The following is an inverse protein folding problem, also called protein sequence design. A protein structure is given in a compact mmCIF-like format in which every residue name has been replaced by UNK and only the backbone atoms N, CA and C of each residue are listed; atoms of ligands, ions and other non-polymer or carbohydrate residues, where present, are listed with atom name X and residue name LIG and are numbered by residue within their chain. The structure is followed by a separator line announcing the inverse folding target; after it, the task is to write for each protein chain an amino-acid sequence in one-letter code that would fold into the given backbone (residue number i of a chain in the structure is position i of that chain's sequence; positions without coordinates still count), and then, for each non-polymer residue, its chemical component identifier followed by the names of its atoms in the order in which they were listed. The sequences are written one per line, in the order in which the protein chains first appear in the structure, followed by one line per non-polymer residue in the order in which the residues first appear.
data_IF_460752539575
#
_entry.id   IF_460752539575
#
_cell.length_a   1.000
_cell.length_b   1.000
_cell.length_c   1.000
_cell.angle_alpha   90.00
_cell.angle_beta   90.00
_cell.angle_gamma   90.00
#
_symmetry.space_group_name_H-M   'P 1'
#
loop_
_entity.id
_entity.type
_entity.pdbx_description
1 polymer ?
#
# COMPACT_ATOMS: atom_id res chain seq x y z
N UNK A 1 39.66 27.87 49.73
CA UNK A 1 38.19 27.38 49.44
C UNK A 1 37.83 27.99 48.21
N UNK A 2 37.84 28.90 48.16
CA UNK A 2 36.99 29.47 46.64
C UNK A 2 37.08 28.92 45.31
N UNK A 3 39.14 28.16 45.28
CA UNK A 3 39.30 27.88 43.68
C UNK A 3 39.03 26.34 44.00
N UNK A 4 38.65 25.85 45.04
CA UNK A 4 38.19 24.33 45.02
C UNK A 4 36.81 24.05 44.62
N UNK A 5 35.81 25.36 45.21
CA UNK A 5 34.20 25.51 44.74
C UNK A 5 34.56 25.18 43.31
N UNK A 6 34.96 26.28 42.75
CA UNK A 6 35.05 26.81 41.30
C UNK A 6 35.21 25.70 40.43
N UNK A 7 36.14 24.61 40.79
CA UNK A 7 36.55 23.22 40.01
C UNK A 7 35.54 22.72 40.19
N UNK A 8 34.52 22.29 41.51
CA UNK A 8 33.59 21.19 41.64
C UNK A 8 32.55 21.74 40.44
N UNK A 9 32.64 23.35 40.78
CA UNK A 9 30.97 23.79 39.67
C UNK A 9 31.48 23.30 38.43
N UNK A 10 32.56 23.37 37.73
CA UNK A 10 32.66 23.27 37.25
C UNK A 10 32.84 21.93 36.35
N UNK A 11 32.94 20.47 37.26
CA UNK A 11 32.74 19.12 36.95
C UNK A 11 31.42 18.91 37.39
N UNK A 12 30.38 19.54 37.89
CA UNK A 12 28.92 19.33 37.96
C UNK A 12 28.28 19.94 36.46
N UNK A 13 28.74 21.01 35.83
CA UNK A 13 28.54 21.02 34.82
C UNK A 13 28.51 20.38 33.70
N UNK A 14 30.05 20.05 33.95
CA UNK A 14 30.12 19.02 32.59
C UNK A 14 29.47 17.94 32.63
N UNK A 15 28.95 17.32 33.86
CA UNK A 15 28.49 16.03 34.22
C UNK A 15 26.92 16.04 33.66
N UNK A 16 26.07 17.48 34.20
CA UNK A 16 25.02 17.53 33.75
C UNK A 16 25.25 17.73 32.11
N UNK A 17 25.90 18.05 31.62
CA UNK A 17 25.86 18.35 30.16
C UNK A 17 25.59 16.77 29.38
N UNK A 18 26.39 15.59 29.58
CA UNK A 18 26.23 14.79 29.30
C UNK A 18 25.24 13.84 29.36
N UNK A 19 23.72 14.60 30.43
CA UNK A 19 22.82 13.71 30.72
C UNK A 19 21.88 13.64 29.74
N UNK A 20 21.84 14.86 29.01
CA UNK A 20 21.18 15.05 27.57
C UNK A 20 21.23 14.52 26.55
N UNK A 21 22.22 13.67 26.39
CA UNK A 21 22.10 12.54 25.75
C UNK A 21 20.50 11.66 25.26
N UNK A 22 19.93 12.47 25.00
CA UNK A 22 18.60 11.61 23.88
C UNK A 22 19.19 10.28 22.91
N UNK A 23 18.59 8.98 23.17
CA UNK A 23 18.62 8.23 21.99
C UNK A 23 18.08 8.77 21.03
N UNK A 24 18.70 8.60 20.06
CA UNK A 24 18.00 9.16 18.73
C UNK A 24 17.37 7.94 18.03
N UNK A 25 16.26 7.63 18.74
CA UNK A 25 15.12 6.52 18.23
C UNK A 25 14.49 7.04 16.33
N UNK A 26 15.55 6.40 15.80
CA UNK A 26 15.18 6.08 14.01
C UNK A 26 14.77 4.98 13.82
N UNK A 27 13.95 4.91 12.67
CA UNK A 27 13.44 3.73 12.35
C UNK A 27 14.30 3.57 11.61
N UNK A 28 14.97 2.36 11.58
CA UNK A 28 15.69 1.15 10.71
C UNK A 28 15.13 0.96 9.45
N UNK A 29 16.04 1.23 7.72
CA UNK A 29 15.69 1.47 6.82
C UNK A 29 15.16 -0.60 5.97
N UNK A 30 15.07 -1.25 7.22
CA UNK A 30 14.88 -2.72 6.58
C UNK A 30 13.28 -2.62 8.12
N UNK A 31 13.02 -2.25 8.91
CA UNK A 31 11.80 -1.87 9.63
C UNK A 31 10.94 -2.92 8.45
N UNK A 32 9.61 -3.28 8.90
CA UNK A 32 8.55 -3.94 8.55
C UNK A 32 7.72 -2.52 8.03
N UNK A 33 6.87 -2.86 7.01
CA UNK A 33 6.20 -1.72 6.52
C UNK A 33 4.86 -2.29 6.20
N UNK A 34 3.69 -1.36 5.71
CA UNK A 34 2.46 -1.76 5.24
C UNK A 34 2.72 -2.19 3.89
N UNK A 35 2.54 -3.62 3.96
CA UNK A 35 2.72 -4.20 2.70
C UNK A 35 1.74 -3.76 1.91
N UNK A 36 1.69 -3.69 0.55
CA UNK A 36 0.66 -3.80 -0.86
C UNK A 36 0.41 -4.49 -1.02
N UNK A 37 -1.09 -4.69 -1.21
CA UNK A 37 -2.19 -5.83 -2.33
C UNK A 37 -1.03 -5.94 -3.39
N UNK A 38 -0.44 -7.54 -4.01
CA UNK A 38 0.12 -7.60 -4.85
C UNK A 38 -0.92 -8.34 -5.74
N UNK A 39 -1.36 -7.69 -7.37
CA UNK A 39 -2.71 -8.19 -8.01
C UNK A 39 -1.93 -8.88 -9.74
N UNK A 40 -2.13 -9.67 -9.59
CA UNK A 40 -1.42 -10.42 -10.87
C UNK A 40 -2.94 -10.41 -12.10
N UNK A 41 -2.98 -10.11 -13.23
CA UNK A 41 -3.38 -10.29 -14.44
C UNK A 41 -3.11 -11.68 -15.32
N UNK A 42 -4.26 -12.10 -15.29
CA UNK A 42 -4.31 -13.76 -16.54
C UNK A 42 -5.27 -13.91 -17.28
N UNK A 43 -4.81 -14.40 -18.16
CA UNK A 43 -6.17 -14.74 -19.44
C UNK A 43 -6.89 -15.30 -18.77
N UNK A 44 -8.82 -14.77 -19.55
CA UNK A 44 -9.67 -15.42 -18.81
C UNK A 44 -9.94 -16.55 -19.45
N UNK A 45 -9.11 -17.09 -20.42
CA UNK A 45 -9.71 -18.40 -21.73
C UNK A 45 -8.34 -19.01 -21.12
N UNK A 46 -7.39 -18.78 -20.90
CA UNK A 46 -6.14 -19.47 -20.16
C UNK A 46 -5.63 -19.33 -19.14
N UNK A 47 -6.12 -19.73 -17.77
CA UNK A 47 -5.42 -19.15 -16.41
C UNK A 47 -4.28 -19.50 -16.13
N UNK A 48 -3.32 -19.74 -16.88
CA UNK A 48 -2.21 -20.13 -16.60
C UNK A 48 -0.83 -19.22 -17.29
N UNK A 49 -1.72 -18.12 -18.37
CA UNK A 49 -0.91 -17.09 -18.75
C UNK A 49 -1.53 -16.00 -17.90
N UNK A 50 -0.30 -15.11 -18.10
CA UNK A 50 -0.36 -13.84 -17.65
C UNK A 50 -0.30 -12.94 -18.90
N UNK A 51 -1.49 -12.38 -18.62
CA UNK A 51 -2.14 -11.55 -19.25
C UNK A 51 -1.70 -9.79 -19.32
N UNK A 52 -1.03 -8.93 -19.96
CA UNK A 52 -1.17 -7.60 -19.98
C UNK A 52 -2.12 -6.73 -19.79
N UNK A 53 -2.45 -5.88 -19.07
CA UNK A 53 -4.09 -4.48 -19.38
C UNK A 53 -2.98 -3.51 -20.06
N UNK A 54 -3.73 -3.24 -21.07
CA UNK A 54 -3.00 -2.15 -21.91
C UNK A 54 -3.53 -0.56 -21.20
N UNK A 55 -2.41 -0.25 -21.38
CA UNK A 55 -2.74 1.88 -20.71
C UNK A 55 -3.68 1.31 -19.61
N UNK A 56 -2.95 0.52 -18.61
CA UNK A 56 -3.68 0.27 -16.79
C UNK A 56 -3.77 1.58 -16.21
N UNK A 57 -4.83 1.90 -15.59
CA UNK A 57 -5.08 2.87 -15.34
C UNK A 57 -5.62 2.81 -13.37
N UNK A 58 -5.19 3.34 -12.56
CA UNK A 58 -5.81 2.26 -11.33
C UNK A 58 -5.86 3.84 -9.92
N UNK A 59 -6.85 4.32 -9.74
CA UNK A 59 -7.29 4.89 -8.31
C UNK A 59 -8.21 4.33 -7.43
N UNK A 60 -7.85 4.88 -6.26
CA UNK A 60 -8.80 4.70 -5.13
C UNK A 60 -9.92 5.48 -5.23
N UNK A 61 -11.40 5.08 -5.10
CA UNK A 61 -12.46 5.84 -5.11
C UNK A 61 -12.61 7.24 -4.34
N UNK A 62 -12.79 8.31 -4.51
CA UNK A 62 -12.65 9.65 -3.57
C UNK A 62 -10.99 10.41 -4.27
N UNK A 63 -10.24 9.43 -4.85
CA UNK A 63 -8.68 10.23 -4.68
C UNK A 63 -9.00 11.09 -6.03
N UNK A 64 -8.16 12.37 -5.89
CA UNK A 64 -7.80 13.05 -7.04
C UNK A 64 -6.26 12.19 -7.45
N UNK A 65 -5.72 11.53 -7.02
CA UNK A 65 -4.46 10.69 -7.16
C UNK A 65 -4.67 9.34 -8.07
N UNK A 66 -3.61 8.82 -8.94
CA UNK A 66 -3.41 7.80 -9.51
C UNK A 66 -2.64 6.89 -8.95
N UNK A 67 -2.82 5.46 -8.46
CA UNK A 67 -1.76 4.78 -7.99
C UNK A 67 -1.27 3.92 -8.89
N UNK A 68 -2.18 3.84 -10.03
CA UNK A 68 -1.31 3.22 -11.81
C UNK A 68 -1.66 4.35 -12.59
N UNK A 69 -1.06 5.09 -13.85
CA UNK A 69 -1.35 5.68 -14.25
C UNK A 69 -0.72 5.54 -16.17
N UNK A 70 -1.60 4.81 -16.73
CA UNK A 70 -1.74 4.37 -18.26
C UNK A 70 0.01 3.76 -18.29
N UNK A 71 -0.36 2.40 -17.81
CA UNK A 71 0.31 1.86 -17.52
C UNK A 71 0.03 0.16 -18.49
N UNK A 72 1.27 -0.27 -19.44
CA UNK A 72 1.02 -1.76 -19.66
C UNK A 72 1.55 -2.95 -18.65
N UNK A 73 0.91 -3.49 -17.90
CA UNK A 73 1.76 -4.31 -17.41
C UNK A 73 0.45 -5.75 -16.84
N UNK A 74 1.12 -6.63 -16.59
CA UNK A 74 0.75 -7.75 -15.98
C UNK A 74 0.41 -7.61 -14.33
N UNK A 75 1.26 -6.55 -13.85
CA UNK A 75 1.03 -6.90 -12.55
C UNK A 75 1.10 -5.46 -11.83
N UNK A 76 0.29 -5.30 -10.32
CA UNK A 76 0.55 -4.04 -10.04
C UNK A 76 0.27 -4.29 -8.40
N UNK A 77 0.98 -3.20 -7.35
CA UNK A 77 0.96 -3.06 -6.18
C UNK A 77 0.12 -1.98 -6.15
N UNK A 78 -0.93 -2.21 -4.95
CA UNK A 78 -1.57 -0.98 -4.87
C UNK A 78 -1.99 -0.93 -2.78
N UNK A 79 -1.82 0.12 -2.47
CA UNK A 79 -2.07 0.44 -0.80
C UNK A 79 -3.48 -0.17 -0.71
N UNK A 80 -3.77 -0.64 0.33
CA UNK A 80 -5.07 -0.42 1.31
C UNK A 80 -5.32 0.43 2.30
N UNK A 81 -6.29 0.49 2.92
CA UNK A 81 -6.73 1.73 3.44
C UNK A 81 -6.84 1.03 4.88
N UNK A 82 -5.59 1.49 5.58
CA UNK A 82 -5.20 0.78 7.10
C UNK A 82 -6.99 1.13 8.05
N UNK A 83 -7.29 2.18 7.72
CA UNK A 83 -8.60 2.96 8.63
C UNK A 83 -9.66 2.35 8.08
N UNK A 84 -10.17 1.66 7.29
CA UNK A 84 -11.70 0.87 6.94
C UNK A 84 -11.57 -0.29 6.56
N UNK A 85 -13.06 -0.80 6.90
CA UNK A 85 -13.21 -1.99 6.27
C UNK A 85 -13.16 -2.91 5.20
N UNK A 86 -12.68 -1.87 4.26
CA UNK A 86 -12.19 -1.95 2.49
C UNK A 86 -11.70 -0.82 1.60
N UNK A 87 -11.18 -1.23 0.93
CA UNK A 87 -10.96 -0.01 -0.35
C UNK A 87 -11.48 -0.48 -1.72
N UNK A 88 -11.97 0.46 -2.07
CA UNK A 88 -12.76 0.70 -3.04
C UNK A 88 -11.50 1.22 -4.57
N UNK A 89 -11.53 0.59 -5.60
CA UNK A 89 -10.85 0.86 -6.97
C UNK A 89 -11.57 0.90 -7.74
N UNK A 90 -10.99 1.92 -8.49
CA UNK A 90 -11.50 2.01 -10.34
C UNK A 90 -10.16 1.48 -11.04
N UNK A 91 -10.11 0.83 -11.69
CA UNK A 91 -9.86 -0.31 -12.72
C UNK A 91 -10.30 0.43 -14.33
N UNK A 92 -9.40 1.33 -14.96
CA UNK A 92 -9.41 1.34 -16.09
C UNK A 92 -8.67 0.58 -17.23
N UNK A 93 -9.30 -0.27 -17.95
CA UNK A 93 -7.93 -0.53 -19.26
C UNK A 93 -8.05 0.32 -20.68
N UNK A 94 -7.43 0.22 -20.92
CA UNK A 94 -7.19 1.11 -22.28
C UNK A 94 -7.52 2.88 -21.97
N UNK A 95 -7.10 3.27 -20.96
CA UNK A 95 -7.12 4.58 -20.33
C UNK A 95 -6.67 5.43 -21.98
N UNK A 96 -7.47 6.15 -22.03
CA UNK A 96 -7.38 7.67 -22.66
C UNK A 96 -7.85 8.72 -22.50
N UNK A 97 -7.08 10.31 -22.58
CA UNK A 97 -8.32 11.35 -22.54
C UNK A 97 -8.66 11.76 -24.07
N UNK A 98 -10.08 11.34 -23.91
CA UNK A 98 -10.54 12.18 -25.28
C UNK A 98 -10.12 13.63 -25.82
N UNK A 99 -10.52 14.41 -26.73
CA UNK A 99 -10.42 15.56 -27.27
C UNK A 99 -11.19 16.55 -26.23
N UNK A 100 -11.73 16.55 -25.37
CA UNK A 100 -12.31 17.44 -24.54
C UNK A 100 -11.60 17.05 -22.99
N UNK A 101 -10.66 16.37 -23.20
CA UNK A 101 -9.72 15.67 -21.76
C UNK A 101 -10.55 15.11 -20.87
N UNK A 102 -11.75 14.18 -21.22
CA UNK A 102 -12.18 13.30 -20.72
C UNK A 102 -11.61 12.23 -20.50
N UNK A 103 -11.76 11.23 -19.51
CA UNK A 103 -11.02 9.66 -19.34
C UNK A 103 -12.22 8.68 -20.26
N UNK A 104 -11.45 8.12 -20.83
CA UNK A 104 -11.98 6.75 -21.92
C UNK A 104 -11.32 5.51 -21.46
N UNK A 105 -11.77 4.57 -22.03
CA UNK A 105 -11.34 3.14 -21.60
C UNK A 105 -12.44 2.39 -20.92
N UNK A 106 -12.41 0.92 -20.97
CA UNK A 106 -13.34 0.17 -20.27
C UNK A 106 -13.16 0.23 -18.58
N UNK A 107 -13.87 1.15 -18.03
CA UNK A 107 -13.91 1.30 -16.20
C UNK A 107 -14.43 -0.03 -15.54
N UNK A 108 -13.85 -0.51 -15.01
CA UNK A 108 -14.44 -1.56 -13.63
C UNK A 108 -14.44 -1.23 -12.37
N UNK A 109 -15.39 -1.16 -11.54
CA UNK A 109 -14.89 -1.35 -10.03
C UNK A 109 -14.81 -2.17 -9.19
N UNK A 110 -13.92 -2.56 -8.38
CA UNK A 110 -13.86 -3.71 -7.40
C UNK A 110 -13.22 -2.95 -6.31
N UNK A 111 -14.18 -3.65 -5.19
CA UNK A 111 -14.00 -3.43 -3.74
C UNK A 111 -13.40 -4.59 -3.06
N UNK A 112 -12.27 -4.32 -2.39
CA UNK A 112 -11.40 -5.40 -1.49
C UNK A 112 -12.01 -5.06 -0.12
N UNK A 113 -12.28 -5.84 0.47
CA UNK A 113 -12.93 -5.95 2.20
C UNK A 113 -12.08 -6.69 2.88
N UNK A 114 -11.33 -6.36 4.23
CA UNK A 114 -10.30 -7.23 4.66
C UNK A 114 -10.86 -6.39 6.51
N UNK A 115 -9.90 -7.48 7.39
CA UNK A 115 -10.16 -6.91 8.67
C UNK A 115 -8.66 -6.70 9.24
N UNK A 116 -8.44 -4.95 9.24
CA UNK A 116 -7.08 -4.60 9.78
C UNK A 116 -6.36 -5.50 11.26
N UNK A 117 -5.25 -5.20 10.93
CA UNK A 117 -4.42 -6.35 12.10
C UNK A 117 -3.23 -5.04 12.28
N UNK A 118 -2.87 -4.03 13.12
CA UNK A 118 -2.08 -3.59 13.29
C UNK A 118 -0.95 -3.92 14.59
N UNK A 119 0.17 -4.11 13.92
CA UNK A 119 1.27 -4.60 14.75
C UNK A 119 2.52 -3.55 14.93
N UNK A 120 2.41 -3.15 16.16
CA UNK A 120 3.70 -2.59 16.80
C UNK A 120 4.60 -2.94 16.90
N UNK A 121 5.83 -2.15 16.23
CA UNK A 121 7.06 -2.26 15.75
C UNK A 121 7.95 -2.21 16.89
N UNK A 122 8.04 -0.36 16.89
CA UNK A 122 8.65 0.08 18.09
C UNK A 122 8.05 1.58 17.86
N UNK A 123 9.03 1.96 18.85
CA UNK A 123 8.83 3.98 19.04
C UNK A 123 9.08 4.91 18.08
N UNK A 124 9.86 4.12 17.44
CA UNK A 124 10.53 5.28 16.15
C UNK A 124 9.91 4.84 15.31
N UNK A 125 9.27 3.21 14.87
CA UNK A 125 8.16 3.11 13.68
C UNK A 125 7.00 2.92 13.80
N UNK A 126 6.36 2.70 14.80
CA UNK A 126 5.09 2.89 14.93
C UNK A 126 4.55 1.77 14.90
N UNK A 127 2.97 1.97 14.42
CA UNK A 127 2.25 0.18 13.58
C UNK A 127 2.51 -0.25 12.25
N UNK A 128 2.55 -1.00 11.58
CA UNK A 128 2.32 -1.81 10.26
C UNK A 128 1.18 -2.23 10.61
N UNK A 129 0.21 -2.32 9.36
CA UNK A 129 -0.96 -2.77 8.92
C UNK A 129 -0.87 -3.99 8.21
N UNK A 130 -1.73 -4.94 9.09
CA UNK A 130 -1.39 -6.10 8.26
C UNK A 130 -3.49 -6.73 7.79
N UNK A 131 -3.27 -6.65 6.75
CA UNK A 131 -5.17 -7.43 6.35
C UNK A 131 -5.57 -8.72 5.99
N UNK A 132 -6.35 -8.87 6.92
CA UNK A 132 -6.42 -10.54 7.01
C UNK A 132 -7.90 -10.70 6.39
N UNK A 133 -8.49 -12.04 5.95
CA UNK A 133 -9.97 -12.76 5.46
C UNK A 133 -10.27 -11.64 4.19
N UNK A 134 -9.20 -11.43 3.25
CA UNK A 134 -9.50 -10.43 2.13
C UNK A 134 -10.22 -10.96 1.25
N UNK A 135 -11.37 -10.67 0.82
CA UNK A 135 -12.36 -10.66 0.43
C UNK A 135 -12.45 -9.50 -1.03
N UNK A 136 -13.22 -10.11 -2.50
CA UNK A 136 -13.75 -9.17 -3.09
C UNK A 136 -15.44 -8.72 -3.36
N UNK A 137 -15.38 -7.30 -4.15
CA UNK A 137 -16.56 -7.18 -4.68
C UNK A 137 -16.09 -6.74 -5.68
N UNK A 138 -16.50 -7.38 -6.93
CA UNK A 138 -16.27 -6.58 -8.38
C UNK A 138 -17.76 -6.43 -8.53
N UNK A 139 -18.57 -4.73 -8.95
CA UNK A 139 -19.42 -4.41 -9.56
C UNK A 139 -19.88 -4.87 -11.02
N UNK A 140 -20.97 -5.23 -11.03
CA UNK A 140 -21.09 -5.67 -12.54
C UNK A 140 -21.66 -4.08 -12.99
N UNK A 141 -21.51 -4.58 -14.75
CA UNK A 141 -22.05 -3.60 -14.89
C UNK A 141 -21.82 -4.43 -16.68
N UNK A 142 -22.38 -4.00 -17.88
CA UNK A 142 -22.85 -3.92 -18.82
C UNK A 142 -21.77 -4.41 -19.80
N UNK A 143 -20.55 -4.18 -19.68
CA UNK A 143 -19.34 -4.83 -20.15
C UNK A 143 -17.84 -4.94 -19.20
N UNK A 144 -17.98 -5.15 -18.44
CA UNK A 144 -17.04 -5.45 -17.41
C UNK A 144 -16.23 -6.46 -18.48
N UNK A 145 -14.43 -5.40 -17.77
CA UNK A 145 -13.40 -6.00 -18.87
C UNK A 145 -12.92 -7.19 -17.66
N UNK A 146 -12.94 -7.03 -16.74
CA UNK A 146 -12.77 -7.95 -15.30
C UNK A 146 -13.44 -9.59 -15.48
N UNK A 147 -13.47 -10.81 -15.88
CA UNK A 147 -13.92 -11.83 -15.66
C UNK A 147 -14.31 -12.17 -14.47
N UNK A 148 -13.30 -12.25 -13.84
CA UNK A 148 -13.40 -12.49 -12.44
C UNK A 148 -12.41 -12.23 -11.56
N UNK A 149 -12.38 -12.45 -10.28
CA UNK A 149 -11.11 -12.05 -9.64
C UNK A 149 -11.38 -13.40 -8.61
N UNK A 150 -9.64 -13.80 -8.21
CA UNK A 150 -9.53 -15.27 -7.89
C UNK A 150 -8.59 -14.71 -6.07
N UNK A 151 -9.03 -14.99 -5.28
CA UNK A 151 -7.89 -14.69 -3.93
C UNK A 151 -6.80 -15.34 -3.36
N UNK A 152 -5.82 -15.62 -3.43
CA UNK A 152 -4.61 -16.67 -3.54
C UNK A 152 -4.07 -16.72 -1.72
N UNK A 153 -4.22 -15.32 -1.20
CA UNK A 153 -3.69 -15.35 -0.39
C UNK A 153 -4.40 -14.35 0.43
N UNK A 154 -5.45 -14.87 1.63
CA UNK A 154 -6.49 -13.90 2.39
C UNK A 154 -5.70 -12.71 3.58
N UNK A 155 -4.40 -13.51 3.38
CA UNK A 155 -3.86 -12.22 4.28
C UNK A 155 -2.16 -11.64 3.77
N UNK A 156 -2.66 -10.61 3.92
CA UNK A 156 -1.97 -9.61 3.27
C UNK A 156 -0.80 -8.86 3.99
N UNK A 157 0.07 -9.69 4.45
CA UNK A 157 1.24 -9.23 5.54
C UNK A 157 2.82 -9.36 4.96
N UNK A 158 2.73 -9.58 3.33
CA UNK A 158 4.13 -8.71 3.12
C UNK A 158 4.20 -8.98 1.27
N UNK A 159 4.93 -8.83 0.71
CA UNK A 159 4.94 -8.29 -1.16
C UNK A 159 5.72 -9.72 -2.02
N UNK A 160 5.56 -11.08 -1.23
CA UNK A 160 6.55 -11.66 -1.60
C UNK A 160 6.18 -12.71 -2.88
N UNK A 161 4.50 -12.62 -2.49
CA UNK A 161 4.12 -12.98 -3.61
C UNK A 161 2.56 -12.34 -4.43
N UNK A 162 1.88 -12.89 -5.75
CA UNK A 162 0.84 -12.31 -5.56
C UNK A 162 -0.48 -12.64 -4.31
N UNK A 163 -1.05 -11.62 -4.12
CA UNK A 163 -2.62 -11.85 -3.62
C UNK A 163 -3.68 -12.56 -4.11
N UNK A 164 -4.19 -11.48 -5.30
CA UNK A 164 -5.11 -11.58 -6.48
C UNK A 164 -4.62 -11.75 -7.32
N UNK A 165 -5.70 -12.55 -8.01
CA UNK A 165 -5.35 -12.85 -9.71
C UNK A 165 -6.70 -12.50 -10.05
N UNK A 166 -6.67 -11.58 -11.44
CA UNK A 166 -7.82 -10.73 -12.09
C UNK A 166 -7.36 -11.29 -13.21
N UNK A 167 -8.89 -12.48 -13.78
CA UNK A 167 -8.87 -12.50 -15.20
C UNK A 167 -9.43 -12.04 -16.09
N UNK A 168 -9.09 -11.47 -16.99
CA UNK A 168 -9.46 -10.10 -18.31
C UNK A 168 -9.86 -11.26 -19.53
#
# INVERSE_FOLDING_TARGET
MKKHLIKYLFLVTISISFYNCQRDDICPADAPTTPQLIIRFLDSQNPLEFRQVTNLRVFEEGSESFIINRVTTDSIAIPLRSFAEGTTFTMITDSADNADGNETGNIDIIRFNYNTQEVFISRACGFVANYQELNNALTPDADNWINSVNILTPNVENINTAHVQIFH
#
